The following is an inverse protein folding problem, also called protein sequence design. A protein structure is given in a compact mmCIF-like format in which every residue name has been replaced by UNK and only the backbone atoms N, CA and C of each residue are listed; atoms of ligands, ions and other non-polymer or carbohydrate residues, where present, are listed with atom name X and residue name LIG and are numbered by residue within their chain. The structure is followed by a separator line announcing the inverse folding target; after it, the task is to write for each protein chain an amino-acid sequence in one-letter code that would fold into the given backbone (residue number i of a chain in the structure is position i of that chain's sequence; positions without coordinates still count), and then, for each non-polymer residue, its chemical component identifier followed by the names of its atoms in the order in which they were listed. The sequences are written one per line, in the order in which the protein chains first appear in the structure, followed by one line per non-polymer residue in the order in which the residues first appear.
data_IF_224654519374
#
_entry.id   IF_224654519374
#
_cell.length_a   1.000
_cell.length_b   1.000
_cell.length_c   1.000
_cell.angle_alpha   90.00
_cell.angle_beta   90.00
_cell.angle_gamma   90.00
#
_symmetry.space_group_name_H-M   'P 1'
#
loop_
_entity.id
_entity.type
_entity.pdbx_description
1 polymer ?
#
# COMPACT_ATOMS: atom_id res chain seq x y z
N UNK A 1 7.66 19.35 -18.47
CA UNK A 1 8.57 19.19 -17.21
C UNK A 1 7.85 18.58 -16.41
N UNK A 2 8.24 16.89 -16.51
CA UNK A 2 7.30 16.33 -15.71
C UNK A 2 8.43 16.24 -14.05
N UNK A 3 7.89 16.98 -13.02
CA UNK A 3 8.19 16.77 -11.46
C UNK A 3 8.06 15.79 -11.20
N UNK A 4 9.09 14.64 -11.12
CA UNK A 4 8.92 13.11 -10.36
C UNK A 4 8.38 13.31 -9.39
N UNK A 5 8.52 14.12 -8.30
CA UNK A 5 7.66 13.99 -7.34
C UNK A 5 7.25 12.69 -6.35
N UNK A 6 7.71 11.70 -6.40
CA UNK A 6 7.26 10.27 -5.99
C UNK A 6 6.36 10.90 -4.27
N UNK A 7 5.70 10.02 -3.73
CA UNK A 7 4.99 10.66 -2.92
C UNK A 7 5.57 10.21 -1.30
N UNK A 8 5.41 11.00 -0.94
CA UNK A 8 6.23 10.47 0.82
C UNK A 8 5.83 9.59 1.43
N UNK A 9 6.41 8.73 2.33
CA UNK A 9 6.26 7.93 3.43
C UNK A 9 5.76 8.44 4.71
N UNK A 10 5.75 7.53 5.91
CA UNK A 10 5.26 8.44 6.75
C UNK A 10 6.53 8.60 7.69
N UNK A 11 7.96 8.77 7.54
CA UNK A 11 8.70 8.98 7.72
C UNK A 11 9.43 10.73 6.91
N UNK A 12 8.47 11.09 5.80
CA UNK A 12 8.88 11.71 4.82
C UNK A 12 9.78 11.76 3.72
N UNK A 13 10.57 10.00 3.88
CA UNK A 13 10.83 9.82 2.65
C UNK A 13 10.09 9.05 1.10
N UNK A 14 10.12 9.82 0.33
CA UNK A 14 10.24 9.59 -1.09
C UNK A 14 10.56 8.36 -1.53
N UNK A 15 9.15 7.78 -1.75
CA UNK A 15 8.71 6.42 -2.30
C UNK A 15 9.31 6.08 -3.64
N UNK A 16 9.74 5.09 -4.30
CA UNK A 16 9.73 4.86 -5.51
C UNK A 16 9.43 3.37 -6.12
N UNK A 17 9.01 3.39 -6.99
CA UNK A 17 8.58 1.50 -7.81
C UNK A 17 9.99 1.13 -7.54
N UNK A 18 9.89 -0.57 -7.19
CA UNK A 18 10.63 -1.54 -6.45
C UNK A 18 11.25 -1.21 -5.07
N UNK A 19 10.59 -0.13 -4.26
CA UNK A 19 11.01 0.78 -3.02
C UNK A 19 10.87 -0.74 -2.30
N UNK A 20 11.13 -1.66 -0.66
CA UNK A 20 10.91 -1.94 0.13
C UNK A 20 9.84 -1.10 1.29
N UNK A 21 8.19 -1.43 1.89
CA UNK A 21 7.84 -0.73 2.48
C UNK A 21 7.29 -1.77 3.67
N UNK A 22 6.59 -1.12 4.77
CA UNK A 22 5.97 -2.28 5.49
C UNK A 22 4.81 -1.11 5.84
N UNK A 23 3.38 -1.87 5.88
CA UNK A 23 2.85 -1.00 6.34
C UNK A 23 2.54 -0.88 7.78
N UNK A 24 2.42 0.59 8.04
CA UNK A 24 2.59 0.86 9.59
C UNK A 24 0.55 1.10 10.05
N UNK A 25 0.30 2.19 8.66
CA UNK A 25 -1.39 2.23 9.29
C UNK A 25 -2.39 0.92 8.37
N UNK A 26 -3.96 2.00 8.63
CA UNK A 26 -5.17 1.40 8.56
C UNK A 26 -5.58 2.66 7.98
N UNK A 27 -6.16 2.43 6.29
CA UNK A 27 -6.56 3.34 5.75
C UNK A 27 -7.93 3.66 6.34
N UNK A 28 -8.15 5.19 5.98
CA UNK A 28 -10.09 4.95 6.27
C UNK A 28 -10.57 4.00 5.63
N UNK A 29 -11.63 3.52 5.99
CA UNK A 29 -12.37 2.11 4.94
C UNK A 29 -14.42 2.84 4.99
N UNK A 30 -14.27 3.90 5.33
CA UNK A 30 -15.84 4.50 5.52
C UNK A 30 -16.38 4.66 3.88
N UNK A 31 -17.78 4.04 3.50
CA UNK A 31 -18.35 4.32 1.89
C UNK A 31 -18.36 2.78 1.71
N UNK A 32 -17.14 1.56 2.51
CA UNK A 32 -17.00 0.55 1.80
C UNK A 32 -17.96 -0.77 1.92
N UNK A 33 -18.51 -1.62 1.68
CA UNK A 33 -19.49 -2.83 1.88
C UNK A 33 -18.91 -3.49 2.27
N UNK A 34 -19.90 -4.25 3.49
CA UNK A 34 -18.78 -5.38 4.86
C UNK A 34 -18.24 -6.09 4.06
N UNK A 35 -18.42 -7.03 3.06
CA UNK A 35 -17.95 -7.72 2.22
C UNK A 35 -16.34 -7.55 1.94
N UNK A 36 -16.59 -6.01 1.01
CA UNK A 36 -15.09 -5.79 0.48
C UNK A 36 -14.25 -5.30 1.72
N UNK A 37 -15.26 -4.64 2.65
CA UNK A 37 -14.25 -4.30 3.76
C UNK A 37 -13.63 -5.87 4.80
N UNK A 38 -13.94 -6.47 4.79
CA UNK A 38 -13.62 -7.64 5.32
C UNK A 38 -12.34 -8.70 4.08
N UNK A 39 -12.99 -8.53 3.23
CA UNK A 39 -11.37 -8.91 2.50
C UNK A 39 -10.56 -7.82 2.39
N UNK A 40 -10.60 -6.73 2.29
CA UNK A 40 -9.57 -5.26 2.71
C UNK A 40 -8.84 -5.78 3.61
N UNK A 41 -9.44 -6.32 4.70
CA UNK A 41 -8.69 -6.34 5.92
C UNK A 41 -8.06 -8.02 6.39
N UNK A 42 -8.56 -8.67 5.86
CA UNK A 42 -8.04 -9.96 5.42
C UNK A 42 -6.57 -9.37 4.55
N UNK A 43 -6.30 -8.97 3.50
CA UNK A 43 -5.32 -8.53 2.61
C UNK A 43 -4.08 -7.82 3.83
N UNK A 44 -4.97 -6.84 4.28
CA UNK A 44 -4.00 -5.86 5.15
C UNK A 44 -3.27 -6.78 5.95
N UNK A 45 -3.83 -7.21 6.73
CA UNK A 45 -3.37 -8.52 7.53
C UNK A 45 -2.07 -9.18 7.35
N UNK A 46 -1.98 -9.45 6.00
CA UNK A 46 -1.40 -10.44 5.08
C UNK A 46 0.20 -9.17 4.91
N UNK A 47 -0.21 -8.17 4.58
CA UNK A 47 0.48 -7.06 4.21
C UNK A 47 1.39 -6.52 5.64
N UNK A 48 0.49 -6.64 6.56
CA UNK A 48 1.33 -6.13 7.31
C UNK A 48 1.84 -6.99 8.53
N UNK A 49 2.77 -8.03 7.88
CA UNK A 49 3.37 -9.17 8.45
C UNK A 49 4.56 -9.11 7.80
N UNK A 50 4.98 -8.41 6.36
CA UNK A 50 6.03 -8.81 6.01
C UNK A 50 6.36 -7.64 4.80
N UNK A 51 7.56 -6.76 4.76
CA UNK A 51 7.85 -5.59 3.98
C UNK A 51 7.17 -6.30 2.74
N UNK A 52 6.91 -5.10 1.50
CA UNK A 52 6.62 -5.52 0.04
C UNK A 52 7.16 -3.96 -0.80
N UNK A 53 7.36 -5.43 -1.77
CA UNK A 53 7.87 -4.10 -2.90
C UNK A 53 6.55 -3.30 -3.18
N UNK A 54 7.31 -1.67 -3.72
CA UNK A 54 6.01 -1.40 -4.18
C UNK A 54 5.65 -1.47 -5.93
N UNK A 55 4.97 -1.61 -6.25
CA UNK A 55 5.06 -2.05 -7.84
C UNK A 55 4.46 -0.73 -8.70
N UNK A 56 4.32 0.16 -7.84
CA UNK A 56 3.87 1.42 -9.29
C UNK A 56 2.96 2.41 -8.03
N UNK A 57 2.57 3.31 -8.56
CA UNK A 57 1.52 4.29 -8.23
C UNK A 57 0.42 4.69 -8.75
N UNK A 58 -1.16 4.52 -8.45
CA UNK A 58 -2.39 4.98 -9.18
C UNK A 58 -2.18 6.66 -9.75
N UNK A 59 -3.30 6.63 -9.90
CA UNK A 59 -3.65 7.92 -10.65
C UNK A 59 -3.79 8.82 -9.12
N UNK A 60 -3.78 8.88 -8.05
CA UNK A 60 -4.03 9.51 -7.31
C UNK A 60 -2.98 9.74 -6.27
N UNK A 61 -1.62 8.91 -6.69
CA UNK A 61 -0.42 8.61 -5.62
C UNK A 61 -0.63 7.60 -4.61
N UNK A 62 -1.36 7.02 -4.75
CA UNK A 62 -1.22 5.90 -3.70
C UNK A 62 -0.62 4.49 -4.33
N UNK A 63 0.30 3.83 -3.42
CA UNK A 63 1.38 2.84 -3.28
C UNK A 63 0.67 1.26 -3.67
N UNK A 64 0.52 0.85 -5.27
CA UNK A 64 -0.05 -0.18 -5.02
C UNK A 64 1.38 -1.48 -4.79
N UNK A 65 0.71 -2.14 -3.89
CA UNK A 65 0.90 -3.21 -3.26
C UNK A 65 0.38 -4.91 -3.44
N UNK A 66 0.98 -5.61 -4.10
CA UNK A 66 0.93 -7.23 -4.58
C UNK A 66 0.80 -8.46 -3.21
N UNK A 67 -0.48 -8.51 -2.87
CA UNK A 67 -0.10 -9.72 -1.79
C UNK A 67 -1.38 -10.89 -2.16
N UNK A 68 -0.58 -12.16 -2.04
CA UNK A 68 -1.78 -12.89 -2.51
C UNK A 68 -2.43 -13.48 -0.80
N UNK A 69 -4.06 -13.96 -0.82
CA UNK A 69 -4.99 -14.36 0.31
C UNK A 69 -5.61 -15.47 -0.71
N UNK A 70 -5.59 -16.38 0.68
CA UNK A 70 -6.53 -17.81 0.36
C UNK A 70 -6.12 -18.03 -1.26
N UNK A 71 -5.16 -18.13 -1.66
CA UNK A 71 -4.34 -18.22 -3.04
C UNK A 71 -4.57 -17.24 -4.22
N UNK A 72 -5.37 -16.53 -4.29
CA UNK A 72 -5.62 -15.55 -4.93
C UNK A 72 -4.88 -13.72 -4.72
N UNK A 73 -4.25 -13.43 -6.25
CA UNK A 73 -3.49 -12.03 -5.98
C UNK A 73 -4.34 -10.95 -6.08
N UNK A 74 -4.17 -10.57 -5.03
CA UNK A 74 -4.83 -9.08 -4.83
C UNK A 74 -3.99 -8.27 -5.11
N UNK A 75 -4.37 -6.84 -5.65
CA UNK A 75 -3.48 -5.64 -5.17
C UNK A 75 -4.12 -4.90 -5.12
N UNK A 76 -3.68 -3.91 -3.80
CA UNK A 76 -3.63 -3.09 -2.54
C UNK A 76 -2.91 -1.67 -3.15
N UNK A 77 -3.91 -0.79 -3.33
CA UNK A 77 -3.48 0.66 -3.37
C UNK A 77 -3.43 1.20 -1.62
N UNK A 78 -2.52 1.42 -1.65
CA UNK A 78 -2.27 2.14 0.11
C UNK A 78 -1.62 3.74 0.17
N UNK A 79 -2.39 4.93 0.58
CA UNK A 79 -1.28 5.83 1.04
C UNK A 79 -0.18 6.03 1.41
N UNK A 80 0.70 6.43 0.84
CA UNK A 80 2.00 6.28 1.05
C UNK A 80 2.30 6.57 2.52
N UNK A 81 1.64 7.84 3.10
CA UNK A 81 1.96 7.65 4.79
C UNK A 81 1.24 6.63 5.32
N UNK A 82 0.86 5.79 5.02
CA UNK A 82 0.60 4.70 5.77
C UNK A 82 1.97 3.35 5.53
N UNK A 83 2.61 3.67 5.03
CA UNK A 83 4.00 3.02 4.51
C UNK A 83 4.80 3.57 4.83
N UNK A 84 5.68 2.44 5.30
CA UNK A 84 7.91 3.19 5.90
C UNK A 84 8.49 2.43 5.12
N UNK A 85 9.39 2.94 4.62
CA UNK A 85 10.39 2.24 3.63
C UNK A 85 11.48 1.77 4.72
N UNK A 86 11.62 0.39 4.20
CA UNK A 86 12.39 -0.29 4.66
C UNK A 86 13.69 -1.16 3.71
N UNK A 87 15.15 -0.94 4.83
CA UNK A 87 16.53 -1.15 3.88
C UNK A 87 15.80 -2.69 2.91
#
# INVERSE_FOLDING_TARGET
MSCHSGPSDVLGRRLREGDRVRVVGVPDLAGMTQDARASFLAALKVLKRRPRRVRGFDSRGNAELIVRVGGNLNILALEPGLLEWTR
#
